data_IF_330049232930
#
_entry.id   IF_330049232930
#
_cell.length_a   1.000
_cell.length_b   1.000
_cell.length_c   1.000
_cell.angle_alpha   90.00
_cell.angle_beta   90.00
_cell.angle_gamma   90.00
#
_symmetry.space_group_name_H-M   'P 1'
#
loop_
_entity.id
_entity.type
_entity.pdbx_description
1 polymer ?
#
# COMPACT_ATOMS: atom_id res chain seq x y z
N UNK A 1 63.59 -19.43 25.57
CA UNK A 1 63.06 -20.07 26.69
C UNK A 1 61.83 -20.57 25.93
N UNK A 2 61.80 -22.05 25.68
CA UNK A 2 60.37 -22.32 24.93
C UNK A 2 59.66 -22.52 25.67
N UNK A 3 58.40 -22.02 25.71
CA UNK A 3 57.32 -22.47 26.78
C UNK A 3 55.86 -22.81 25.53
N UNK A 4 55.94 -24.01 25.71
CA UNK A 4 54.90 -25.37 25.18
C UNK A 4 53.79 -24.60 25.62
N UNK A 5 52.71 -24.08 24.91
CA UNK A 5 50.76 -23.61 25.29
C UNK A 5 50.57 -25.09 24.50
N UNK A 6 50.06 -25.80 25.92
CA UNK A 6 49.14 -27.14 25.55
C UNK A 6 47.77 -26.36 25.30
N UNK A 7 47.30 -27.32 24.01
CA UNK A 7 45.95 -27.11 23.28
C UNK A 7 45.08 -27.91 24.49
N UNK A 8 44.01 -27.30 24.89
CA UNK A 8 42.73 -27.77 26.03
C UNK A 8 42.05 -27.58 24.12
N UNK A 9 41.77 -28.95 23.77
CA UNK A 9 40.49 -28.86 22.94
C UNK A 9 38.96 -28.98 24.04
N UNK A 10 38.23 -27.75 23.69
CA UNK A 10 36.88 -27.55 23.93
C UNK A 10 36.08 -28.69 23.32
N UNK A 11 35.64 -29.35 23.10
CA UNK A 11 34.85 -30.32 22.22
C UNK A 11 33.73 -29.51 22.58
N UNK A 12 33.29 -28.53 21.96
CA UNK A 12 31.66 -28.16 22.15
C UNK A 12 30.85 -29.27 21.14
N UNK A 13 30.48 -29.70 21.85
CA UNK A 13 29.44 -30.57 21.48
C UNK A 13 28.03 -29.77 20.80
N UNK A 14 28.10 -29.35 19.75
CA UNK A 14 27.17 -28.80 18.79
C UNK A 14 25.83 -29.96 19.05
N UNK A 15 25.11 -29.82 20.38
CA UNK A 15 23.55 -30.11 20.01
C UNK A 15 23.34 -29.62 19.08
N UNK A 16 23.25 -29.97 17.78
CA UNK A 16 22.47 -29.91 16.82
C UNK A 16 20.70 -29.09 17.54
N UNK A 17 20.56 -27.66 17.24
CA UNK A 17 19.25 -27.22 17.63
C UNK A 17 18.37 -27.88 17.04
N UNK A 18 18.17 -29.12 17.49
CA UNK A 18 16.19 -29.88 16.73
C UNK A 18 15.40 -28.55 16.53
N UNK A 19 15.46 -28.67 14.88
CA UNK A 19 14.39 -27.96 14.44
C UNK A 19 13.09 -28.48 15.19
N UNK A 20 12.30 -27.43 15.66
CA UNK A 20 10.89 -28.06 16.19
C UNK A 20 9.98 -28.06 15.71
N UNK A 21 9.62 -29.46 15.22
CA UNK A 21 9.01 -30.08 14.17
C UNK A 21 7.77 -28.79 13.83
N UNK A 22 7.08 -29.05 14.96
CA UNK A 22 6.10 -28.33 15.39
C UNK A 22 5.78 -27.03 15.25
N UNK A 23 5.24 -26.00 14.60
CA UNK A 23 4.58 -24.96 15.38
C UNK A 23 3.70 -23.81 15.11
N UNK A 24 3.05 -22.96 16.01
CA UNK A 24 1.74 -22.53 16.44
C UNK A 24 1.67 -20.95 15.93
N UNK A 25 1.55 -20.68 14.64
CA UNK A 25 1.63 -19.89 13.88
C UNK A 25 0.22 -18.67 14.10
N UNK A 26 0.01 -17.20 14.84
CA UNK A 26 -0.51 -16.46 15.03
C UNK A 26 -0.28 -14.84 14.06
N UNK A 27 -1.33 -14.11 14.03
CA UNK A 27 -1.33 -13.01 14.62
C UNK A 27 -0.75 -12.43 15.91
N UNK A 28 0.93 -11.74 15.01
CA UNK A 28 1.48 -11.74 16.57
C UNK A 28 1.31 -10.28 16.72
N UNK A 29 0.32 -9.17 16.83
CA UNK A 29 -0.75 -8.18 17.34
C UNK A 29 -1.44 -8.83 17.83
N UNK A 30 -2.33 -9.25 17.36
CA UNK A 30 -3.84 -9.98 18.21
C UNK A 30 -4.32 -10.21 16.85
N UNK A 31 -5.96 -10.58 18.13
CA UNK A 31 -7.72 -10.26 17.42
C UNK A 31 -8.69 -9.54 17.83
N UNK A 32 -9.47 -8.79 17.46
CA UNK A 32 -10.58 -8.48 18.07
C UNK A 32 -11.40 -8.87 18.56
N UNK A 33 -12.21 -8.44 19.43
CA UNK A 33 -13.28 -9.11 20.17
C UNK A 33 -14.24 -10.32 19.53
N UNK A 34 -14.86 -9.28 18.31
CA UNK A 34 -15.59 -10.23 17.81
C UNK A 34 -15.26 -10.36 16.21
N UNK A 35 -14.09 -10.63 15.67
CA UNK A 35 -13.68 -11.22 14.62
C UNK A 35 -13.45 -12.31 14.32
N UNK A 36 -13.28 -13.32 13.54
CA UNK A 36 -13.05 -14.41 13.51
C UNK A 36 -11.74 -14.58 13.95
N UNK A 37 -11.17 -15.66 14.64
CA UNK A 37 -9.72 -15.77 15.01
C UNK A 37 -9.22 -17.51 14.85
N UNK A 38 -7.98 -17.26 14.22
CA UNK A 38 -7.74 -18.33 13.89
C UNK A 38 -5.84 -18.49 13.88
N UNK A 39 -5.49 -19.88 14.62
CA UNK A 39 -4.02 -19.94 14.58
C UNK A 39 -4.16 -21.26 13.55
N UNK A 40 -2.48 -21.55 12.60
CA UNK A 40 -2.17 -22.11 12.11
C UNK A 40 -1.19 -22.84 12.81
N UNK A 41 -1.64 -24.58 13.15
CA UNK A 41 -0.53 -25.51 13.80
C UNK A 41 0.18 -26.27 12.45
N UNK A 42 1.56 -25.39 12.22
CA UNK A 42 2.46 -26.31 11.34
C UNK A 42 2.88 -27.31 11.44
N UNK A 43 3.13 -28.57 11.14
CA UNK A 43 4.02 -29.81 11.12
C UNK A 43 4.91 -29.73 9.97
N UNK A 44 6.32 -30.24 10.35
CA UNK A 44 7.29 -30.67 9.78
C UNK A 44 7.22 -32.30 9.92
N UNK A 45 8.25 -33.02 9.77
CA UNK A 45 9.29 -33.98 9.70
C UNK A 45 8.32 -35.13 10.24
N UNK A 46 8.71 -35.57 11.31
CA UNK A 46 8.23 -36.84 11.98
C UNK A 46 6.69 -36.50 12.50
N UNK A 47 6.83 -34.99 12.84
CA UNK A 47 5.05 -34.20 13.69
C UNK A 47 4.40 -34.95 12.79
N UNK A 48 4.39 -35.08 11.43
CA UNK A 48 3.39 -35.74 10.52
C UNK A 48 3.39 -36.46 10.40
N UNK A 49 3.68 -37.35 11.12
CA UNK A 49 3.02 -38.77 11.35
C UNK A 49 2.01 -39.08 12.65
N UNK A 50 2.26 -38.00 13.44
CA UNK A 50 1.52 -38.03 14.74
C UNK A 50 1.10 -36.85 14.92
N UNK A 51 0.24 -36.21 13.98
CA UNK A 51 -0.40 -34.52 14.11
C UNK A 51 -0.91 -34.70 15.70
N UNK A 52 -1.11 -33.59 16.15
CA UNK A 52 -1.80 -33.38 17.54
C UNK A 52 -3.35 -33.23 16.70
N UNK A 53 -4.33 -33.64 18.08
CA UNK A 53 -5.75 -33.15 17.82
C UNK A 53 -6.22 -32.05 18.45
N UNK A 54 -5.77 -31.85 19.33
CA UNK A 54 -6.79 -30.60 20.33
C UNK A 54 -5.39 -29.54 20.19
N UNK A 55 -5.91 -28.44 20.49
CA UNK A 55 -5.64 -26.96 21.12
C UNK A 55 -6.51 -26.38 21.94
N UNK A 56 -5.08 -25.98 22.93
CA UNK A 56 -5.99 -24.91 24.22
C UNK A 56 -5.43 -23.47 24.16
N UNK A 57 -6.80 -22.61 24.47
CA UNK A 57 -6.45 -21.19 25.00
C UNK A 57 -5.90 -20.99 26.14
N UNK A 58 -4.98 -20.35 26.55
CA UNK A 58 -4.35 -20.36 27.60
C UNK A 58 -4.35 -18.74 27.98
N UNK A 59 -4.85 -18.34 29.29
CA UNK A 59 -4.63 -16.91 29.76
C UNK A 59 -2.76 -16.63 30.32
N UNK A 60 -2.33 -15.92 28.99
CA UNK A 60 -0.87 -15.81 29.57
C UNK A 60 -0.70 -15.28 30.69
N UNK A 61 -1.23 -15.05 31.71
CA UNK A 61 -0.63 -14.49 32.86
C UNK A 61 -0.75 -15.77 33.86
N UNK A 62 -1.67 -16.51 34.23
CA UNK A 62 -2.34 -17.36 35.25
C UNK A 62 -1.79 -18.87 34.60
N UNK A 63 -1.33 -18.28 33.03
CA UNK A 63 -1.31 -20.56 32.43
C UNK A 63 -2.70 -21.06 32.41
N UNK A 64 -4.10 -20.14 32.90
CA UNK A 64 -5.42 -21.23 32.75
C UNK A 64 -5.70 -21.57 31.62
N UNK A 65 -6.44 -22.77 31.58
CA UNK A 65 -6.93 -22.83 30.10
C UNK A 65 -8.44 -22.00 30.14
N UNK A 66 -8.94 -21.61 28.72
CA UNK A 66 -10.00 -20.67 29.04
C UNK A 66 -10.75 -21.30 27.78
N UNK A 67 -10.07 -22.20 26.68
CA UNK A 67 -11.11 -22.15 25.84
C UNK A 67 -10.11 -24.00 25.65
N UNK A 68 -10.61 -25.22 24.95
CA UNK A 68 -10.22 -26.00 24.32
C UNK A 68 -10.86 -26.29 23.15
N UNK A 69 -10.14 -26.60 22.18
CA UNK A 69 -10.92 -27.06 20.75
C UNK A 69 -10.21 -28.12 19.94
N UNK A 70 -10.58 -28.81 18.49
CA UNK A 70 -10.28 -29.88 18.18
C UNK A 70 -9.16 -28.92 16.80
N UNK A 71 -8.05 -29.61 16.71
CA UNK A 71 -7.50 -29.00 15.40
C UNK A 71 -8.13 -29.64 14.24
N UNK A 72 -8.72 -28.65 13.21
CA UNK A 72 -9.48 -29.15 11.73
C UNK A 72 -7.74 -29.07 10.97
N UNK A 73 -7.99 -30.44 10.35
CA UNK A 73 -6.77 -30.46 9.26
C UNK A 73 -7.40 -29.53 8.20
N UNK A 74 -6.33 -28.76 7.18
CA UNK A 74 -6.24 -28.08 5.98
C UNK A 74 -5.72 -29.02 4.87
N UNK A 75 -6.33 -28.01 3.95
CA UNK A 75 -5.55 -28.84 3.09
C UNK A 75 -4.28 -29.03 2.38
N UNK A 76 -3.63 -29.59 1.74
CA UNK A 76 -1.80 -28.73 1.21
C UNK A 76 -1.69 -27.82 0.52
N UNK A 77 -0.87 -27.32 0.64
CA UNK A 77 -0.93 -26.24 -0.02
C UNK A 77 0.60 -26.04 -0.92
N UNK A 78 0.20 -26.06 -2.40
CA UNK A 78 0.95 -26.27 -3.46
C UNK A 78 2.41 -26.04 -3.25
N UNK A 79 3.60 -26.34 -3.71
CA UNK A 79 4.67 -26.03 -3.88
C UNK A 79 4.79 -25.50 -2.08
N UNK A 80 4.77 -25.84 -1.02
CA UNK A 80 5.06 -25.46 0.09
C UNK A 80 5.89 -26.93 0.71
N UNK A 81 6.03 -27.67 -0.12
CA UNK A 81 6.94 -28.93 0.74
C UNK A 81 6.52 -29.62 1.34
N UNK A 82 7.59 -30.55 2.32
CA UNK A 82 6.94 -31.06 3.10
C UNK A 82 6.27 -30.75 4.61
N UNK A 83 4.94 -29.57 4.17
CA UNK A 83 4.49 -29.34 5.57
C UNK A 83 3.19 -29.68 5.59
N UNK A 84 2.62 -29.74 6.70
CA UNK A 84 0.87 -30.35 6.90
C UNK A 84 0.74 -28.92 8.33
N UNK A 85 -0.74 -28.38 7.77
CA UNK A 85 -1.30 -27.74 8.27
C UNK A 85 -3.05 -27.85 8.96
N UNK A 86 -2.74 -27.51 10.22
CA UNK A 86 -4.09 -27.75 10.82
C UNK A 86 -4.65 -26.04 11.46
N UNK A 87 -5.96 -25.64 11.46
CA UNK A 87 -6.21 -24.85 12.08
C UNK A 87 -6.79 -25.49 12.91
N UNK A 88 -6.59 -23.93 14.17
CA UNK A 88 -7.27 -23.60 15.22
C UNK A 88 -8.18 -22.67 15.39
N UNK A 89 -9.62 -22.97 15.68
CA UNK A 89 -10.47 -21.80 15.27
C UNK A 89 -11.09 -21.59 16.84
N UNK A 90 -11.03 -20.07 17.41
CA UNK A 90 -11.30 -19.96 18.18
C UNK A 90 -12.08 -18.93 18.56
N UNK A 91 -12.57 -18.59 17.23
CA UNK A 91 -13.62 -17.43 17.48
C UNK A 91 -14.57 -17.27 18.40
N UNK A 92 -14.75 -18.57 18.72
CA UNK A 92 -16.18 -18.40 20.36
C UNK A 92 -15.36 -17.75 21.24
N UNK A 93 -14.07 -17.50 21.60
CA UNK A 93 -13.35 -17.18 22.91
C UNK A 93 -13.80 -15.29 22.29
N UNK A 94 -14.46 -14.65 23.71
CA UNK A 94 -14.67 -13.08 23.27
C UNK A 94 -14.35 -12.19 24.36
N UNK A 95 -13.64 -12.61 25.27
CA UNK A 95 -12.84 -12.00 26.44
C UNK A 95 -11.78 -11.40 25.95
N UNK A 96 -11.88 -9.76 25.83
CA UNK A 96 -10.43 -9.33 26.19
C UNK A 96 -9.26 -9.91 26.94
N UNK A 97 -7.87 -9.54 26.39
CA UNK A 97 -7.25 -10.29 27.55
C UNK A 97 -5.71 -10.59 26.73
N UNK A 98 -4.59 -11.09 27.63
CA UNK A 98 -3.63 -11.76 26.85
C UNK A 98 -3.86 -13.55 26.92
N UNK A 99 -3.11 -14.16 25.98
CA UNK A 99 -3.16 -15.43 25.39
C UNK A 99 -2.05 -16.25 24.75
N UNK A 100 -1.93 -17.33 24.88
CA UNK A 100 -1.14 -18.26 24.13
C UNK A 100 -2.05 -19.18 23.55
N UNK A 101 -1.80 -19.64 22.22
CA UNK A 101 -2.28 -21.27 22.11
C UNK A 101 -1.28 -22.30 22.29
N UNK A 102 -1.56 -23.11 22.95
CA UNK A 102 -1.07 -24.75 23.14
C UNK A 102 -1.43 -25.70 22.20
N UNK A 103 -0.75 -26.52 21.99
CA UNK A 103 -0.68 -28.12 21.44
C UNK A 103 -0.03 -28.40 22.05
N UNK A 104 -0.12 -30.03 22.12
CA UNK A 104 0.57 -31.42 22.43
C UNK A 104 0.69 -31.77 21.24
N UNK A 105 2.34 -32.01 21.09
CA UNK A 105 2.88 -33.05 20.11
C UNK A 105 3.41 -33.70 20.07
N UNK A 106 4.36 -34.42 19.18
CA UNK A 106 5.42 -35.27 19.32
C UNK A 106 7.04 -34.41 19.99
N UNK A 107 6.51 -33.23 19.53
CA UNK A 107 8.03 -32.44 20.24
C UNK A 107 7.58 -31.75 21.86
N UNK A 108 6.18 -32.26 22.22
CA UNK A 108 6.02 -31.65 23.26
C UNK A 108 4.97 -30.93 23.85
N UNK A 109 4.67 -30.09 24.72
CA UNK A 109 3.55 -29.18 24.55
C UNK A 109 4.36 -27.42 23.87
N UNK A 110 3.86 -27.65 22.69
CA UNK A 110 4.32 -26.39 21.74
C UNK A 110 3.28 -25.34 21.92
N UNK A 111 3.91 -23.47 22.24
CA UNK A 111 2.91 -22.85 22.32
C UNK A 111 3.38 -21.74 21.45
N UNK A 112 2.03 -20.73 20.87
CA UNK A 112 2.61 -19.69 20.41
C UNK A 112 3.40 -18.12 20.98
N UNK A 113 4.12 -17.30 20.54
CA UNK A 113 3.92 -16.32 21.50
C UNK A 113 2.82 -15.64 21.68
N UNK A 114 2.60 -14.97 22.78
CA UNK A 114 1.71 -14.22 23.38
C UNK A 114 1.29 -13.15 22.77
N UNK A 115 -0.04 -13.08 22.02
CA UNK A 115 -0.58 -12.13 21.45
C UNK A 115 -1.97 -11.37 22.28
N UNK A 116 -2.83 -10.77 21.40
CA UNK A 116 -3.58 -9.88 22.55
C UNK A 116 -5.42 -10.13 22.14
N UNK A 117 -6.16 -10.30 22.37
CA UNK A 117 -7.50 -10.29 21.88
C UNK A 117 -7.81 -8.56 22.65
N UNK A 118 -8.26 -7.55 21.62
CA UNK A 118 -9.08 -6.59 22.14
C UNK A 118 -9.81 -6.00 21.65
N UNK A 119 -10.24 -4.78 21.69
CA UNK A 119 -10.62 -3.83 21.14
C UNK A 119 -10.29 -3.02 19.35
N UNK A 120 -10.43 -3.00 18.54
CA UNK A 120 -10.24 -2.00 17.61
C UNK A 120 -8.42 -2.01 17.55
N UNK A 121 -8.02 -3.00 17.66
CA UNK A 121 -6.58 -3.81 18.20
C UNK A 121 -5.58 -3.61 17.21
N UNK A 122 -6.15 -3.30 15.86
CA UNK A 122 -4.57 -2.93 14.97
C UNK A 122 -4.86 -1.69 15.08
N UNK A 123 -5.79 -1.04 15.02
CA UNK A 123 -5.70 0.76 15.19
C UNK A 123 -5.11 1.02 16.49
N UNK A 124 -5.21 0.76 17.47
CA UNK A 124 -4.74 0.87 18.87
C UNK A 124 -3.55 0.73 18.80
N UNK A 125 -2.91 -0.38 18.30
CA UNK A 125 -1.53 -0.69 18.06
C UNK A 125 -0.44 -0.26 16.73
N UNK A 126 -0.97 0.30 15.97
CA UNK A 126 -0.31 0.29 14.67
C UNK A 126 -0.10 1.85 13.80
N UNK A 127 -1.36 1.73 14.03
CA UNK A 127 -1.82 3.40 13.13
C UNK A 127 -0.73 4.61 13.90
N UNK A 128 -0.51 4.52 14.96
CA UNK A 128 0.30 5.45 14.98
C UNK A 128 1.64 5.38 14.58
N UNK A 129 1.95 4.57 14.44
CA UNK A 129 3.54 3.73 13.81
C UNK A 129 3.07 4.02 12.14
N UNK A 130 2.66 3.49 11.73
CA UNK A 130 2.19 3.89 10.29
C UNK A 130 2.47 5.46 9.93
N UNK A 131 1.18 6.06 10.72
CA UNK A 131 1.25 7.32 10.14
C UNK A 131 2.76 8.22 10.52
N UNK A 132 3.46 7.65 11.82
CA UNK A 132 4.88 8.32 12.07
C UNK A 132 5.87 7.35 10.58
N UNK A 133 5.68 6.91 10.16
CA UNK A 133 6.49 5.80 8.95
C UNK A 133 6.19 7.12 8.11
N UNK A 134 5.12 7.03 7.60
CA UNK A 134 5.22 8.67 6.71
C UNK A 134 5.74 9.77 6.70
N UNK A 135 5.50 10.01 8.08
CA UNK A 135 5.93 11.32 8.34
C UNK A 135 7.63 11.51 8.66
N UNK A 136 8.20 9.89 8.51
CA UNK A 136 9.61 9.95 8.77
C UNK A 136 10.77 9.88 7.30
N UNK A 137 9.22 9.15 6.24
CA UNK A 137 9.95 8.78 4.94
C UNK A 137 9.32 9.79 3.91
N UNK A 138 9.18 11.54 4.97
CA UNK A 138 9.15 13.12 3.62
C UNK A 138 10.24 13.18 3.06
N UNK A 139 10.48 13.52 1.90
CA UNK A 139 11.50 14.14 1.44
C UNK A 139 11.47 15.37 2.00
N UNK A 140 12.86 15.53 2.59
CA UNK A 140 13.89 16.79 3.58
C UNK A 140 15.01 17.02 2.90
N UNK A 141 15.67 17.90 4.11
CA UNK A 141 17.32 18.29 3.33
C UNK A 141 17.10 18.47 2.32
N UNK A 142 19.06 18.17 1.42
CA UNK A 142 19.50 18.19 0.06
C UNK A 142 18.36 17.96 -0.76
N UNK A 143 17.48 16.81 -0.51
CA UNK A 143 16.64 16.49 -1.64
C UNK A 143 15.79 17.12 -1.95
N UNK A 144 14.74 17.73 -0.61
CA UNK A 144 13.91 18.37 -0.87
C UNK A 144 14.22 20.07 -1.79
N UNK A 145 15.53 20.39 -0.96
CA UNK A 145 16.29 21.64 -1.76
C UNK A 145 16.37 21.36 -3.24
N UNK A 146 16.79 20.79 -3.58
CA UNK A 146 17.15 19.89 -4.69
C UNK A 146 15.43 20.21 -5.90
N UNK A 147 14.91 19.37 -5.25
CA UNK A 147 13.25 19.46 -6.04
C UNK A 147 12.62 20.32 -5.83
N UNK A 148 12.97 21.74 -5.51
CA UNK A 148 12.47 23.07 -5.70
C UNK A 148 12.45 23.34 -7.23
N UNK A 149 13.59 23.38 -7.57
CA UNK A 149 14.41 23.88 -8.58
C UNK A 149 14.49 22.76 -9.61
N UNK A 150 14.17 21.37 -10.15
CA UNK A 150 14.41 20.63 -11.03
C UNK A 150 14.30 21.35 -12.67
N UNK A 151 15.54 21.07 -13.45
CA UNK A 151 14.91 20.72 -14.84
C UNK A 151 13.76 20.71 -15.22
N UNK A 152 13.63 21.43 -15.67
CA UNK A 152 12.04 20.45 -17.27
C UNK A 152 12.44 19.89 -18.38
N UNK A 153 11.85 18.58 -18.00
CA UNK A 153 12.77 17.31 -19.41
C UNK A 153 12.47 18.24 -20.51
N UNK A 154 13.57 17.15 -21.22
CA UNK A 154 13.07 17.67 -22.84
C UNK A 154 12.29 17.62 -23.46
N UNK A 155 12.23 18.37 -24.22
CA UNK A 155 10.84 18.38 -24.98
C UNK A 155 9.79 19.31 -24.45
N UNK A 156 9.78 19.39 -23.08
CA UNK A 156 8.57 19.92 -22.53
C UNK A 156 8.62 21.89 -22.33
N UNK A 157 9.74 22.21 -22.69
CA UNK A 157 10.03 23.72 -22.53
C UNK A 157 11.13 24.01 -21.73
N UNK A 158 12.17 25.22 -21.05
CA UNK A 158 12.96 25.68 -20.69
C UNK A 158 12.57 26.38 -19.60
N UNK A 159 13.73 25.98 -18.57
CA UNK A 159 13.71 26.11 -17.24
C UNK A 159 13.49 25.46 -16.09
N UNK A 160 13.11 25.49 -14.78
CA UNK A 160 13.30 24.86 -13.88
C UNK A 160 11.32 24.51 -13.29
N UNK A 161 11.12 23.94 -12.17
CA UNK A 161 9.88 23.39 -11.90
C UNK A 161 10.14 23.30 -10.35
N UNK A 162 9.36 23.83 -9.23
CA UNK A 162 9.53 23.21 -8.19
C UNK A 162 8.49 22.24 -7.86
N UNK A 163 8.63 20.83 -7.36
CA UNK A 163 7.87 19.67 -7.72
C UNK A 163 8.21 19.23 -6.17
N UNK A 164 8.66 19.84 -4.89
CA UNK A 164 8.84 19.58 -3.37
C UNK A 164 7.58 18.94 -2.87
N UNK A 165 8.37 18.22 -1.46
CA UNK A 165 7.49 17.57 -1.25
C UNK A 165 7.76 15.94 -1.56
N UNK A 166 6.10 15.32 -0.97
CA UNK A 166 5.80 13.79 -1.28
C UNK A 166 6.92 12.69 0.04
N UNK A 167 7.28 11.65 -0.56
CA UNK A 167 7.73 11.05 0.14
C UNK A 167 8.83 9.78 -0.51
N UNK A 168 9.52 9.30 -0.43
CA UNK A 168 10.84 8.42 -0.57
C UNK A 168 9.44 6.95 -0.81
N UNK A 169 9.82 6.84 -2.61
CA UNK A 169 9.13 5.33 -2.48
C UNK A 169 9.60 3.92 -1.47
N UNK A 170 10.92 3.78 -1.55
CA UNK A 170 11.10 2.59 -0.62
C UNK A 170 12.09 2.63 0.38
N UNK A 171 12.63 2.11 1.33
CA UNK A 171 13.92 2.12 1.89
C UNK A 171 15.46 1.97 1.07
N UNK A 172 15.27 1.52 0.27
CA UNK A 172 16.08 1.67 -0.78
C UNK A 172 16.25 2.35 -2.23
N UNK A 173 15.37 3.46 -1.97
CA UNK A 173 14.69 4.20 -3.65
C UNK A 173 14.21 5.42 -2.83
N UNK A 174 14.65 6.13 -2.74
CA UNK A 174 14.93 7.83 -2.70
C UNK A 174 14.53 8.58 -3.67
N UNK A 175 14.04 7.64 -4.54
CA UNK A 175 12.43 8.90 -5.75
C UNK A 175 11.25 8.58 -5.46
N UNK A 176 10.76 9.25 -6.16
CA UNK A 176 9.34 9.84 -5.64
C UNK A 176 8.30 9.37 -6.88
N UNK A 177 7.26 8.84 -6.94
CA UNK A 177 6.75 7.92 -7.71
C UNK A 177 5.07 8.33 -7.68
N UNK A 178 4.38 8.76 -8.52
CA UNK A 178 2.83 8.74 -8.53
C UNK A 178 2.73 7.08 -9.53
N UNK A 179 3.46 6.61 -9.96
CA UNK A 179 3.65 5.19 -10.61
C UNK A 179 4.74 4.74 -11.52
N UNK A 180 4.72 3.83 -11.62
CA UNK A 180 6.04 3.22 -12.80
C UNK A 180 5.73 1.90 -13.34
N UNK A 181 6.60 1.58 -14.11
CA UNK A 181 6.70 0.05 -15.56
C UNK A 181 5.24 0.24 -16.38
N UNK A 182 5.48 1.95 -17.03
CA UNK A 182 4.70 1.93 -18.01
C UNK A 182 4.53 0.77 -19.14
N UNK A 183 5.72 0.24 -19.54
CA UNK A 183 6.14 -0.87 -20.43
C UNK A 183 5.28 -1.72 -20.15
N UNK A 184 4.88 -2.52 -19.60
CA UNK A 184 3.78 -3.62 -18.99
C UNK A 184 2.50 -3.72 -19.71
N UNK A 185 2.17 -2.78 -19.61
CA UNK A 185 0.42 -2.19 -19.81
C UNK A 185 -0.57 -2.62 -18.69
N UNK A 186 -0.11 -3.28 -17.65
CA UNK A 186 -0.57 -4.27 -16.71
C UNK A 186 -0.26 -4.08 -15.19
N UNK A 187 0.72 -3.27 -15.23
CA UNK A 187 1.64 -3.64 -13.53
C UNK A 187 2.01 -1.89 -13.10
N UNK A 188 1.21 -0.90 -13.99
CA UNK A 188 1.06 0.39 -13.18
C UNK A 188 0.49 0.55 -11.69
N UNK A 189 1.65 1.09 -10.68
CA UNK A 189 1.29 0.70 -9.55
C UNK A 189 0.58 2.01 -8.99
N UNK A 190 -0.37 2.40 -7.91
CA UNK A 190 -0.81 3.38 -7.98
C UNK A 190 0.19 3.78 -6.30
N UNK A 191 1.27 4.88 -6.43
CA UNK A 191 2.18 5.17 -5.52
C UNK A 191 1.80 6.31 -4.24
N UNK A 192 2.72 7.16 -4.22
CA UNK A 192 2.30 8.63 -3.59
C UNK A 192 0.78 9.57 -3.72
N UNK A 193 0.14 9.27 -4.69
CA UNK A 193 -1.37 9.50 -4.67
C UNK A 193 -2.29 8.31 -3.63
N UNK A 194 -1.96 7.25 -4.37
CA UNK A 194 -2.58 5.89 -3.16
C UNK A 194 -2.18 6.78 -1.76
N UNK A 195 -1.31 6.99 -1.53
CA UNK A 195 -0.94 6.86 -0.13
C UNK A 195 -2.03 8.60 0.83
N UNK A 196 -1.71 9.71 -0.22
CA UNK A 196 -3.11 10.50 0.06
C UNK A 196 -3.87 10.50 0.08
N UNK A 197 -4.67 9.23 -0.87
CA UNK A 197 -6.22 9.20 -0.59
C UNK A 197 -6.47 8.19 0.63
N UNK A 198 -5.67 7.62 0.88
CA UNK A 198 -5.69 6.62 1.94
C UNK A 198 -5.63 6.94 3.45
N UNK A 199 -5.02 8.13 3.36
CA UNK A 199 -5.20 8.82 4.57
C UNK A 199 -6.17 9.99 5.03
N UNK A 200 -6.58 10.00 3.78
CA UNK A 200 -7.66 11.18 3.99
C UNK A 200 -8.84 10.52 3.76
N UNK A 201 -9.34 9.32 3.14
CA UNK A 201 -10.13 8.41 3.60
C UNK A 201 -10.65 7.54 4.75
N UNK A 202 -9.40 7.22 5.44
CA UNK A 202 -9.32 6.76 6.67
C UNK A 202 -9.45 7.82 7.84
N UNK A 203 -9.15 9.40 7.22
CA UNK A 203 -9.82 10.17 8.41
C UNK A 203 -11.03 10.47 8.21
N UNK A 204 -11.37 10.23 7.09
CA UNK A 204 -13.13 10.22 7.23
C UNK A 204 -13.71 9.43 7.82
N UNK A 205 -13.30 8.35 7.72
CA UNK A 205 -13.81 7.02 8.46
C UNK A 205 -13.75 7.05 9.83
N UNK A 206 -12.15 7.60 10.14
CA UNK A 206 -12.20 7.61 11.51
C UNK A 206 -13.16 8.43 12.19
N UNK A 207 -13.32 9.84 11.46
CA UNK A 207 -14.60 10.70 11.57
C UNK A 207 -15.87 9.86 12.21
N UNK A 208 -16.25 9.27 11.05
CA UNK A 208 -17.87 8.81 10.90
C UNK A 208 -17.89 8.04 12.13
N UNK A 209 -16.46 7.35 13.11
CA UNK A 209 -16.97 6.36 13.77
C UNK A 209 -17.16 7.29 14.81
N UNK A 210 -16.31 8.31 15.28
CA UNK A 210 -17.07 9.31 16.37
C UNK A 210 -16.25 8.57 17.95
N UNK A 211 -15.32 8.03 17.39
CA UNK A 211 -14.58 7.41 18.97
C UNK A 211 -13.13 8.36 19.09
N UNK A 212 -13.68 9.11 20.57
CA UNK A 212 -12.16 9.92 20.81
C UNK A 212 -10.77 9.44 21.46
N UNK A 213 -10.99 7.96 21.07
CA UNK A 213 -9.69 7.32 21.59
C UNK A 213 -8.71 7.22 20.25
N UNK A 214 -9.04 7.83 19.05
CA UNK A 214 -8.71 8.12 17.98
C UNK A 214 -8.68 9.54 17.24
N UNK A 215 -8.81 10.52 17.98
CA UNK A 215 -8.82 12.02 17.65
C UNK A 215 -7.68 12.39 17.34
N UNK A 216 -6.63 12.17 17.98
CA UNK A 216 -4.90 12.78 17.65
C UNK A 216 -4.83 11.72 16.01
N UNK A 217 -4.99 10.48 16.09
CA UNK A 217 -4.57 9.84 15.03
C UNK A 217 -5.26 10.27 13.66
N UNK A 218 -6.53 10.83 14.15
CA UNK A 218 -6.94 11.62 13.20
C UNK A 218 -7.17 12.59 13.12
N UNK A 219 -6.19 13.56 13.21
CA UNK A 219 -5.66 14.92 13.46
C UNK A 219 -4.21 14.56 12.70
N UNK A 220 -3.73 13.37 12.99
CA UNK A 220 -2.25 13.46 12.10
C UNK A 220 -2.55 12.77 10.73
N UNK A 221 -3.45 12.49 10.86
CA UNK A 221 -3.87 11.63 9.11
C UNK A 221 -4.12 12.86 8.09
N UNK A 222 -4.89 14.12 8.81
CA UNK A 222 -4.98 15.11 7.34
C UNK A 222 -4.26 15.83 7.35
N UNK A 223 -3.23 15.43 8.61
CA UNK A 223 -2.16 16.57 8.26
C UNK A 223 -1.09 15.57 7.37
N UNK A 224 -0.64 14.94 7.10
CA UNK A 224 -0.06 13.82 6.26
C UNK A 224 -0.74 13.77 5.24
N UNK A 225 -1.94 13.24 5.22
CA UNK A 225 -2.90 13.42 4.03
C UNK A 225 -2.55 14.92 3.09
N UNK A 226 -2.76 15.91 3.83
CA UNK A 226 -2.96 17.17 3.17
C UNK A 226 -1.29 17.65 3.21
N UNK A 227 -0.45 17.53 3.24
CA UNK A 227 1.16 17.37 2.88
C UNK A 227 0.94 16.52 1.45
N UNK A 228 0.99 15.14 1.60
CA UNK A 228 1.02 15.11 0.37
C UNK A 228 0.13 15.52 -1.17
N UNK A 229 -1.16 15.73 -0.08
CA UNK A 229 -2.22 16.87 -1.29
C UNK A 229 -1.43 17.83 -1.96
N UNK A 230 -0.61 18.80 -1.50
CA UNK A 230 -0.13 19.86 -1.66
C UNK A 230 1.11 19.31 -2.83
N UNK A 231 1.71 17.96 -2.39
CA UNK A 231 2.61 17.39 -3.57
C UNK A 231 2.21 17.30 -4.56
N UNK A 232 1.04 16.57 -4.69
CA UNK A 232 -0.14 16.14 -6.14
C UNK A 232 0.09 17.36 -6.75
N UNK A 233 -0.25 18.87 -6.05
CA UNK A 233 -0.74 20.02 -6.86
C UNK A 233 0.92 20.44 -7.53
N UNK A 234 2.15 20.31 -6.86
CA UNK A 234 3.26 20.70 -7.13
C UNK A 234 3.68 19.81 -8.19
N UNK A 235 3.20 18.52 -8.26
CA UNK A 235 3.36 17.97 -10.09
C UNK A 235 2.67 18.01 -11.12
N UNK A 236 1.72 18.95 -10.64
CA UNK A 236 0.76 18.70 -11.65
C UNK A 236 1.60 19.98 -12.82
N UNK A 237 1.09 19.69 -14.46
CA UNK A 237 1.76 20.77 -15.07
C UNK A 237 0.85 21.75 -15.52
N UNK A 238 0.89 22.76 -15.66
CA UNK A 238 -0.12 23.68 -16.04
C UNK A 238 -1.03 23.59 -17.08
N UNK A 239 -2.28 23.42 -17.10
CA UNK A 239 -3.37 23.13 -17.70
C UNK A 239 -3.22 21.45 -18.46
N UNK A 240 -2.12 20.55 -18.42
CA UNK A 240 -2.27 19.51 -18.42
C UNK A 240 -2.12 17.84 -17.88
N UNK A 241 -1.39 17.01 -17.34
CA UNK A 241 -1.49 16.09 -16.69
C UNK A 241 -0.12 16.53 -15.52
N UNK A 242 -0.32 15.47 -15.07
CA UNK A 242 1.13 15.36 -13.80
C UNK A 242 2.37 14.88 -14.61
N UNK A 243 3.27 15.08 -13.95
CA UNK A 243 4.40 14.54 -13.76
C UNK A 243 4.68 13.17 -13.49
N UNK A 244 5.61 12.36 -13.44
CA UNK A 244 5.15 10.69 -12.94
C UNK A 244 6.35 10.38 -12.37
N UNK A 245 7.54 11.08 -11.92
CA UNK A 245 8.30 10.25 -11.51
C UNK A 245 9.40 11.41 -11.03
N UNK A 246 10.09 11.35 -9.98
CA UNK A 246 11.42 12.50 -9.74
C UNK A 246 12.19 11.16 -9.32
N UNK A 247 13.39 11.44 -9.80
CA UNK A 247 14.50 10.67 -9.78
C UNK A 247 15.92 10.78 -9.10
N UNK A 248 16.63 10.34 -8.29
CA UNK A 248 17.79 10.37 -8.06
C UNK A 248 19.02 9.46 -9.39
N UNK A 249 19.34 9.86 -10.51
CA UNK A 249 20.37 9.39 -11.35
C UNK A 249 21.48 9.04 -11.09
N UNK A 250 22.66 7.96 -10.95
CA UNK A 250 23.81 8.10 -10.69
C UNK A 250 23.79 6.54 -9.81
N UNK A 251 25.25 6.73 -10.06
CA UNK A 251 25.65 5.43 -8.82
C UNK A 251 25.52 6.33 -7.59
N UNK A 252 25.56 7.20 -7.18
CA UNK A 252 25.93 8.04 -5.64
C UNK A 252 24.51 8.76 -5.63
N UNK A 253 23.48 8.17 -6.41
CA UNK A 253 22.04 9.23 -5.56
C UNK A 253 22.29 10.42 -5.20
N UNK A 254 22.74 10.81 -5.61
CA UNK A 254 23.08 12.58 -5.09
C UNK A 254 21.91 13.74 -5.42
N UNK A 255 21.92 14.50 -4.33
CA UNK A 255 20.75 15.71 -4.17
C UNK A 255 21.23 16.33 -5.17
N UNK A 256 22.22 16.76 -6.08
CA UNK A 256 22.32 17.63 -7.11
C UNK A 256 21.96 16.82 -8.01
N UNK A 257 21.80 15.48 -8.37
CA UNK A 257 21.81 14.82 -9.55
C UNK A 257 20.22 14.76 -9.73
N UNK A 258 18.99 15.09 -9.19
CA UNK A 258 17.84 14.80 -9.17
C UNK A 258 17.16 15.75 -10.13
N UNK A 259 16.48 14.58 -10.99
CA UNK A 259 15.46 14.99 -12.31
C UNK A 259 14.42 14.88 -12.09
N UNK A 260 12.93 15.11 -13.25
CA UNK A 260 12.07 14.63 -13.26
C UNK A 260 12.49 13.46 -14.62
N UNK A 261 11.78 12.08 -13.74
CA UNK A 261 12.55 11.26 -14.16
C UNK A 261 12.11 10.46 -15.82
N UNK A 262 12.58 9.67 -16.66
CA UNK A 262 11.67 8.87 -17.75
C UNK A 262 10.81 8.08 -17.36
N UNK A 263 9.77 8.17 -17.52
CA UNK A 263 8.90 7.13 -17.18
C UNK A 263 8.37 6.35 -17.90
N UNK A 264 9.03 5.96 -19.00
CA UNK A 264 9.01 5.31 -20.22
C UNK A 264 9.62 3.84 -20.17
N UNK A 265 9.53 3.02 -18.92
CA UNK A 265 10.44 1.99 -18.68
C UNK A 265 9.49 0.91 -17.42
N UNK A 266 10.60 -0.53 -17.81
CA UNK A 266 9.62 -1.38 -16.91
C UNK A 266 11.18 -1.88 -16.15
N UNK A 267 10.99 -3.05 -15.35
CA UNK A 267 11.70 -4.37 -15.15
C UNK A 267 11.67 -5.23 -16.32
N UNK A 268 12.60 -6.41 -16.26
CA UNK A 268 12.80 -7.50 -17.03
C UNK A 268 13.38 -8.36 -16.24
N UNK A 269 13.46 -9.35 -16.38
CA UNK A 269 14.01 -10.54 -15.79
C UNK A 269 15.33 -11.16 -16.32
N UNK A 270 16.59 -10.86 -15.89
CA UNK A 270 17.48 -10.82 -16.49
C UNK A 270 17.67 -12.76 -16.91
N UNK A 271 17.79 -13.13 -17.82
CA UNK A 271 18.38 -14.43 -18.51
C UNK A 271 20.02 -14.51 -18.36
N UNK A 272 20.96 -13.91 -18.25
CA UNK A 272 21.72 -13.46 -18.43
C UNK A 272 22.72 -12.27 -17.19
N UNK A 273 23.63 -12.96 -16.86
CA UNK A 273 24.44 -11.82 -16.18
C UNK A 273 24.83 -10.58 -16.70
N UNK A 274 24.79 -10.60 -17.73
CA UNK A 274 25.18 -9.34 -18.79
C UNK A 274 23.90 -8.05 -18.77
N UNK A 275 22.42 -8.78 -18.47
CA UNK A 275 21.12 -8.13 -18.63
C UNK A 275 21.48 -7.06 -18.09
N UNK A 276 20.54 -5.85 -18.41
CA UNK A 276 20.28 -4.89 -17.53
C UNK A 276 18.74 -5.28 -17.02
N UNK A 277 18.94 -4.97 -15.98
CA UNK A 277 17.45 -5.59 -14.86
C UNK A 277 16.22 -4.52 -14.95
N UNK A 278 16.28 -3.29 -16.34
CA UNK A 278 15.54 -2.01 -16.74
C UNK A 278 15.22 -2.24 -17.84
N UNK A 279 14.77 -2.18 -19.11
CA UNK A 279 13.72 -1.73 -20.20
C UNK A 279 13.85 -0.43 -20.28
N UNK A 280 13.90 0.40 -20.93
CA UNK A 280 13.30 1.85 -20.93
C UNK A 280 13.49 2.49 -22.58
N UNK A 281 12.60 2.68 -23.13
CA UNK A 281 12.31 3.59 -24.01
C UNK A 281 12.56 4.87 -23.77
N UNK A 282 12.68 5.50 -25.00
CA UNK A 282 12.80 7.06 -25.37
C UNK A 282 11.48 7.88 -25.22
N UNK A 283 11.72 9.01 -23.84
CA UNK A 283 10.70 9.70 -23.83
C UNK A 283 10.49 11.10 -24.90
N UNK A 284 9.91 10.96 -25.77
CA UNK A 284 9.65 11.78 -26.89
C UNK A 284 8.08 12.25 -27.08
N UNK A 285 8.39 13.74 -27.14
CA UNK A 285 7.40 14.64 -26.76
C UNK A 285 6.99 14.52 -25.45
N UNK A 286 5.86 16.38 -25.60
CA UNK A 286 5.90 16.58 -24.03
C UNK A 286 5.02 16.03 -23.54
N UNK A 287 4.43 15.26 -23.90
CA UNK A 287 3.27 14.13 -23.69
C UNK A 287 4.19 12.77 -22.88
N UNK A 288 4.90 12.42 -23.30
CA UNK A 288 5.79 11.42 -22.68
C UNK A 288 5.99 11.45 -21.21
N UNK A 289 6.26 12.75 -20.80
CA UNK A 289 6.74 12.91 -19.10
C UNK A 289 5.54 13.26 -18.43
N UNK A 290 4.38 12.24 -18.45
CA UNK A 290 3.23 12.60 -17.96
C UNK A 290 2.38 11.43 -17.58
N UNK A 291 1.73 11.66 -16.65
CA UNK A 291 1.04 10.40 -15.99
C UNK A 291 -0.08 10.17 -16.59
N UNK A 292 -0.81 8.76 -16.89
CA UNK A 292 -2.01 8.47 -17.88
C UNK A 292 -2.80 8.56 -16.82
N UNK A 293 -4.36 7.93 -16.81
CA UNK A 293 -5.22 7.84 -16.29
C UNK A 293 -4.33 6.61 -15.16
N UNK A 294 -3.81 5.33 -15.78
CA UNK A 294 -2.91 4.35 -14.96
C UNK A 294 -2.11 4.64 -14.36
N UNK A 295 -1.16 5.70 -15.01
CA UNK A 295 0.41 5.60 -14.40
C UNK A 295 0.48 6.74 -13.71
N UNK A 296 -1.08 7.27 -12.56
CA UNK A 296 -0.97 7.72 -11.42
C UNK A 296 -1.30 8.95 -11.13
N UNK A 297 -1.91 9.50 -12.30
CA UNK A 297 -2.85 10.49 -12.52
C UNK A 297 -4.11 10.66 -12.20
N UNK A 298 -5.01 9.51 -12.55
CA UNK A 298 -6.50 9.15 -12.06
C UNK A 298 -6.68 8.93 -10.30
N UNK A 299 -5.46 8.15 -9.80
CA UNK A 299 -5.56 8.63 -8.61
C UNK A 299 -5.14 9.69 -8.04
N UNK A 300 -4.47 10.43 -8.33
CA UNK A 300 -3.77 11.98 -8.17
C UNK A 300 -5.00 12.33 -7.91
N UNK A 301 -5.72 12.84 -9.19
CA UNK A 301 -7.60 13.37 -9.48
C UNK A 301 -8.16 12.99 -8.34
N UNK A 302 -8.07 11.57 -7.92
CA UNK A 302 -9.37 11.18 -6.96
C UNK A 302 -8.62 11.24 -5.41
N UNK A 303 -7.54 11.56 -5.30
CA UNK A 303 -6.55 11.91 -3.90
C UNK A 303 -6.88 13.41 -3.62
N UNK A 304 -6.58 14.87 -5.25
CA UNK A 304 -7.20 15.81 -4.82
C UNK A 304 -8.47 16.43 -4.69
N UNK A 305 -9.59 15.54 -5.60
CA UNK A 305 -10.72 15.93 -5.44
C UNK A 305 -11.60 15.50 -3.68
N UNK A 306 -10.91 14.63 -3.22
CA UNK A 306 -11.46 14.16 -1.63
C UNK A 306 -10.67 15.13 -1.02
N UNK A 307 -9.28 15.64 -1.07
CA UNK A 307 -8.63 16.72 -0.62
C UNK A 307 -9.34 17.75 -0.15
N UNK A 308 -10.35 18.47 -1.31
CA UNK A 308 -11.07 20.02 -1.52
C UNK A 308 -11.96 19.47 -0.75
N UNK A 309 -12.68 18.36 -0.08
CA UNK A 309 -13.55 17.83 0.89
C UNK A 309 -13.52 17.96 2.56
N UNK A 310 -11.97 18.18 2.49
CA UNK A 310 -11.74 18.43 4.21
C UNK A 310 -11.93 19.62 4.68
N UNK A 311 -11.40 19.47 6.24
CA UNK A 311 -12.00 20.92 6.56
C UNK A 311 -10.94 21.68 6.77
N UNK A 312 -9.87 21.17 6.65
CA UNK A 312 -8.23 22.35 5.96
C UNK A 312 -8.09 22.54 5.15
N UNK A 313 -7.21 23.37 4.83
CA UNK A 313 -6.64 23.60 3.72
C UNK A 313 -4.91 22.95 4.06
N UNK A 314 -4.07 22.51 3.29
CA UNK A 314 -2.57 22.48 3.26
C UNK A 314 -2.09 24.06 2.96
N UNK A 315 -0.92 23.74 2.01
CA UNK A 315 0.06 24.99 1.05
C UNK A 315 -0.92 25.54 0.41
N UNK A 316 -1.99 24.95 -0.04
CA UNK A 316 -2.67 24.62 -1.21
C UNK A 316 -4.09 25.14 -0.81
N UNK A 317 -4.93 25.97 -1.17
CA UNK A 317 -6.40 25.68 -0.78
C UNK A 317 -7.34 24.52 -1.27
N UNK A 318 -7.94 24.30 -0.63
CA UNK A 318 -8.89 23.05 -0.85
C UNK A 318 -10.04 23.52 -2.24
N UNK A 319 -10.59 24.82 -2.37
CA UNK A 319 -10.57 25.36 -4.21
C UNK A 319 -9.58 25.41 -5.14
N UNK A 320 -7.79 25.22 -4.17
CA UNK A 320 -7.43 24.97 -5.67
C UNK A 320 -6.55 23.35 -6.29
N UNK A 321 -7.12 22.37 -5.04
CA UNK A 321 -7.14 20.92 -5.22
C UNK A 321 -8.46 20.62 -5.81
N UNK A 322 -9.58 20.71 -5.64
CA UNK A 322 -10.50 20.62 -7.04
C UNK A 322 -10.01 21.06 -7.95
N UNK A 323 -9.87 22.55 -8.58
CA UNK A 323 -9.61 22.70 -9.19
C UNK A 323 -8.37 22.27 -10.44
N UNK A 324 -7.42 21.63 -9.93
CA UNK A 324 -6.16 20.65 -10.12
C UNK A 324 -6.72 19.59 -10.41
N UNK A 325 -7.90 19.00 -9.92
CA UNK A 325 -8.37 17.55 -10.25
C UNK A 325 -9.81 17.72 -11.30
N UNK A 326 -10.35 19.05 -11.60
CA UNK A 326 -11.06 19.07 -12.81
C UNK A 326 -10.24 19.04 -13.93
N UNK A 327 -9.06 20.30 -13.94
CA UNK A 327 -8.53 20.12 -15.08
C UNK A 327 -7.74 19.44 -15.39
N UNK A 328 -7.22 18.15 -14.70
CA UNK A 328 -6.01 17.18 -15.15
C UNK A 328 -7.00 15.79 -15.78
N UNK A 329 -8.53 16.22 -15.18
CA UNK A 329 -9.32 15.32 -16.00
C UNK A 329 -9.62 15.88 -16.88
N UNK A 330 -10.45 16.44 -17.37
CA UNK A 330 -10.43 17.32 -18.44
C UNK A 330 -9.17 17.19 -19.35
N UNK A 331 -8.06 17.44 -19.11
CA UNK A 331 -7.13 16.90 -20.21
C UNK A 331 -7.21 15.40 -20.11
N UNK A 332 -6.96 14.59 -19.79
CA UNK A 332 -6.76 13.14 -19.73
C UNK A 332 -8.24 12.68 -20.52
N UNK A 333 -9.36 13.07 -20.18
CA UNK A 333 -10.30 12.40 -20.92
C UNK A 333 -10.02 12.93 -22.53
N UNK A 334 -9.37 13.92 -22.95
CA UNK A 334 -8.79 14.21 -24.24
C UNK A 334 -7.57 13.52 -24.97
N UNK A 335 -6.89 13.26 -23.64
CA UNK A 335 -5.19 12.88 -23.92
C UNK A 335 -4.76 11.17 -23.81
N UNK A 336 -5.31 10.56 -22.97
CA UNK A 336 -4.82 9.23 -21.74
C UNK A 336 -4.89 8.53 -23.09
N UNK A 337 -5.42 8.11 -24.47
CA UNK A 337 -4.91 7.29 -25.53
C UNK A 337 -3.64 7.58 -25.80
N UNK A 338 -2.94 8.85 -25.95
CA UNK A 338 -2.19 9.18 -26.51
C UNK A 338 -0.81 8.96 -25.15
N UNK A 339 -1.08 8.57 -23.77
CA UNK A 339 0.08 8.85 -23.35
C UNK A 339 0.25 7.26 -22.68
N UNK A 340 -0.81 6.40 -22.77
CA UNK A 340 -0.56 4.77 -22.36
C UNK A 340 0.35 4.17 -23.27
N UNK A 341 1.26 3.15 -23.26
CA UNK A 341 2.22 2.68 -23.91
C UNK A 341 1.39 1.82 -25.32
N UNK A 342 0.38 1.23 -25.09
CA UNK A 342 -0.25 0.27 -26.03
C UNK A 342 -1.10 0.81 -27.11
N UNK A 343 -1.57 2.29 -26.82
CA UNK A 343 -3.04 3.20 -27.05
C UNK A 343 -4.10 2.55 -26.80
N UNK A 344 -4.11 1.66 -25.16
CA UNK A 344 -5.38 1.17 -24.78
C UNK A 344 -5.78 1.51 -23.44
N UNK A 345 -6.96 1.69 -23.42
CA UNK A 345 -7.27 1.82 -21.53
C UNK A 345 -7.27 0.21 -21.47
N UNK A 346 -6.88 0.21 -20.17
CA UNK A 346 -7.41 -1.16 -19.49
C UNK A 346 -8.48 -1.19 -17.85
N UNK A 347 -8.28 -1.92 -17.33
CA UNK A 347 -9.26 -1.99 -15.87
C UNK A 347 -8.41 -0.74 -15.21
N UNK A 348 -7.24 -0.84 -14.94
CA UNK A 348 -6.39 0.79 -14.14
C UNK A 348 -6.93 1.51 -14.90
N UNK A 349 -7.20 2.11 -16.35
CA UNK A 349 -7.56 3.51 -16.94
C UNK A 349 -8.68 3.06 -15.79
N UNK A 350 -9.54 2.21 -16.02
CA UNK A 350 -10.97 2.26 -15.26
C UNK A 350 -11.26 2.70 -13.93
N UNK A 351 -10.55 1.60 -13.21
CA UNK A 351 -11.04 2.08 -11.76
C UNK A 351 -10.39 3.24 -10.79
N UNK A 352 -9.07 4.06 -11.56
CA UNK A 352 -8.18 5.26 -11.74
C UNK A 352 -9.02 6.37 -12.21
N UNK A 353 -9.93 6.19 -13.45
CA UNK A 353 -10.75 7.26 -13.30
C UNK A 353 -12.27 7.60 -13.02
N UNK A 354 -12.67 6.33 -12.57
CA UNK A 354 -14.01 6.15 -12.11
C UNK A 354 -13.41 6.82 -10.47
N UNK A 355 -12.79 6.33 -9.92
CA UNK A 355 -12.18 7.04 -8.20
C UNK A 355 -12.19 8.72 -8.41
N UNK A 356 -11.10 8.59 -9.29
CA UNK A 356 -11.39 10.72 -9.59
C UNK A 356 -12.38 11.18 -10.06
N UNK A 357 -12.84 10.82 -11.51
CA UNK A 357 -14.18 10.86 -12.05
C UNK A 357 -15.87 11.07 -11.06
N UNK A 358 -16.19 10.34 -10.78
CA UNK A 358 -17.29 10.56 -9.98
C UNK A 358 -17.39 11.53 -8.70
N UNK A 359 -15.94 11.94 -8.08
CA UNK A 359 -16.29 13.15 -7.22
C UNK A 359 -15.73 14.80 -7.96
N UNK A 360 -14.80 14.37 -9.31
CA UNK A 360 -14.54 15.55 -9.87
C UNK A 360 -15.89 16.30 -10.83
N UNK A 361 -16.68 15.24 -11.26
CA UNK A 361 -18.02 15.11 -12.34
C UNK A 361 -18.99 15.82 -11.60
N UNK A 362 -19.46 14.90 -10.06
CA UNK A 362 -20.77 15.33 -9.41
C UNK A 362 -20.75 16.51 -8.40
N UNK A 363 -19.91 17.20 -8.54
CA UNK A 363 -19.97 18.73 -8.58
C UNK A 363 -20.02 19.51 -9.66
N UNK A 364 -19.12 19.70 -10.86
CA UNK A 364 -19.35 20.03 -12.11
C UNK A 364 -21.31 19.97 -12.52
N UNK A 365 -21.71 18.83 -12.14
CA UNK A 365 -22.97 18.55 -12.32
C UNK A 365 -24.30 19.29 -11.70
N UNK A 366 -23.79 19.57 -10.19
CA UNK A 366 -24.01 20.59 -9.45
C UNK A 366 -24.11 21.99 -9.83
N UNK A 367 -22.98 22.21 -10.04
CA UNK A 367 -23.14 23.84 -10.63
C UNK A 367 -23.29 24.14 -12.28
N UNK A 368 -24.22 22.77 -13.13
CA UNK A 368 -24.45 22.88 -14.46
C UNK A 368 -25.64 23.15 -14.61
N UNK A 369 -26.19 22.50 -13.31
CA UNK A 369 -28.41 22.13 -13.62
C UNK A 369 -28.80 23.43 -13.83
N UNK A 370 -28.32 25.01 -14.09
CA UNK A 370 -29.02 25.79 -14.55
C UNK A 370 -29.12 26.24 -15.88
N UNK A 371 -28.11 25.30 -16.81
CA UNK A 371 -28.64 25.26 -18.30
C UNK A 371 -28.46 23.93 -19.30
N UNK A 372 -29.05 23.57 -20.26
CA UNK A 372 -29.19 22.73 -21.20
C UNK A 372 -29.17 21.17 -20.86
N UNK A 373 -30.63 20.38 -21.04
CA UNK A 373 -31.08 19.17 -20.44
C UNK A 373 -30.13 18.37 -21.42
N UNK A 374 -29.90 16.74 -20.75
CA UNK A 374 -29.41 15.90 -21.21
C UNK A 374 -30.15 15.06 -22.14
N UNK A 375 -30.08 14.38 -23.11
CA UNK A 375 -30.94 13.89 -24.37
C UNK A 375 -30.50 12.19 -23.30
N UNK A 376 -31.53 11.92 -23.30
CA UNK A 376 -31.25 10.06 -22.74
C UNK A 376 -31.81 9.53 -24.00
N UNK A 377 -30.87 8.77 -24.08
CA UNK A 377 -31.09 7.43 -25.37
C UNK A 377 -31.70 6.73 -25.07
N UNK A 378 -32.54 6.11 -25.21
CA UNK A 378 -33.78 5.38 -24.73
C UNK A 378 -33.75 3.79 -24.34
N UNK A 379 -34.20 3.32 -23.59
CA UNK A 379 -34.24 2.16 -23.36
C UNK A 379 -35.97 1.90 -24.18
N UNK A 380 -35.94 0.46 -24.40
CA UNK A 380 -37.11 0.37 -24.87
C UNK A 380 -38.09 -0.76 -23.88
N UNK A 381 -38.77 -0.20 -23.22
CA UNK A 381 -39.91 -1.07 -22.69
C UNK A 381 -40.79 -1.19 -23.19
N UNK A 382 -41.70 -2.08 -23.18
CA UNK A 382 -42.78 -3.12 -23.67
C UNK A 382 -42.90 -4.64 -23.68
N UNK A 383 -43.52 -5.00 -22.33
CA UNK A 383 -44.57 -5.39 -22.53
C UNK A 383 -45.01 -7.26 -23.03
N UNK A 384 -45.51 -8.08 -22.31
CA UNK A 384 -46.57 -7.88 -21.44
C UNK A 384 -46.62 -9.90 -20.89
N UNK A 385 -47.08 -10.11 -19.96
CA UNK A 385 -48.23 -11.21 -19.47
C UNK A 385 -49.15 -12.28 -20.71
N UNK A 386 -48.63 -13.35 -20.72
CA UNK A 386 -49.76 -14.03 -20.91
C UNK A 386 -49.90 -15.30 -20.39
N UNK A 387 -50.79 -15.20 -19.81
CA UNK A 387 -51.43 -16.59 -18.98
C UNK A 387 -51.43 -17.62 -20.04
N UNK A 388 -50.95 -18.67 -19.43
CA UNK A 388 -51.18 -20.58 -20.32
C UNK A 388 -50.67 -21.37 -19.72
#
# INVERSE_FOLDING_TARGET
MRIRFSALTAALLLAGLAHAETHVLINQVGYDVAAPKNAIVQLTGDSRAKPPVKFTLLDNETNKAVLSGTLQPQDDVPGWGDRTFYRADFSGWQTPGRYVLQTTSSDGDVRSGPFIIGADLLEHYTLSDVIAYFKSQRVTGLFDKADRKLPLPPGTGSGTVDVHGGWYDATGDYCVHLSHQNLTSYFNSQQAPLVVWSLLRGYQNLGARDNPNFDEYRRRMLDEGLYGADFLVRMKRPGESFFQTISSPGKEKLAQDRVIANPNWRTQIKEKESDSTIVEEEAVGPLAWQASFRSGAGMSIAALALASTMENDGNFTRRQYLHTAEDAFAFLQKNNLRMVNDGKENIMDDYTSAAGGYRAVSRLAKSGLSGCGASARGEPDGATDVAG
#
